data_IF_326857090158
#
_entry.id   IF_326857090158
#
_cell.length_a   1.000
_cell.length_b   1.000
_cell.length_c   1.000
_cell.angle_alpha   90.00
_cell.angle_beta   90.00
_cell.angle_gamma   90.00
#
_symmetry.space_group_name_H-M   'P 1'
#
loop_
_entity.id
_entity.type
_entity.pdbx_description
1 polymer ?
#
# COMPACT_ATOMS: atom_id res chain seq x y z
N UNK A 1 -7.85 -4.00 -15.87
CA UNK A 1 -6.88 -2.72 -16.54
C UNK A 1 -6.20 -2.57 -15.01
N UNK A 2 -5.13 -0.91 -14.91
CA UNK A 2 -4.85 -0.17 -14.01
C UNK A 2 -6.41 -0.47 -12.53
N UNK A 3 -5.78 -0.27 -11.08
CA UNK A 3 -7.04 0.49 -10.25
C UNK A 3 -6.88 2.04 -10.26
N UNK A 4 -8.14 2.91 -10.42
CA UNK A 4 -8.52 3.74 -10.49
C UNK A 4 -8.69 4.56 -9.22
N UNK A 5 -8.95 5.78 -8.99
CA UNK A 5 -9.26 6.28 -7.54
C UNK A 5 -8.54 6.22 -7.08
N UNK A 6 -7.09 6.01 -7.06
CA UNK A 6 -6.07 5.31 -5.77
C UNK A 6 -5.79 6.51 -5.02
N UNK A 7 -6.41 7.12 -3.68
CA UNK A 7 -6.25 7.51 -2.75
C UNK A 7 -5.73 7.08 -1.63
N UNK A 8 -5.00 7.93 -0.87
CA UNK A 8 -4.13 7.49 0.54
C UNK A 8 -4.37 8.37 1.77
N UNK A 9 -4.86 8.23 3.12
CA UNK A 9 -4.60 9.12 4.06
C UNK A 9 -3.88 8.67 5.01
N UNK A 10 -2.89 9.38 5.68
CA UNK A 10 -2.69 9.23 7.22
C UNK A 10 -3.93 9.63 7.90
N UNK A 11 -3.92 8.22 9.26
CA UNK A 11 -4.80 8.24 10.41
C UNK A 11 -4.03 8.24 11.67
N UNK A 12 -4.45 8.09 12.17
CA UNK A 12 -4.05 8.23 14.10
C UNK A 12 -4.81 7.12 14.32
N UNK A 13 -3.66 6.08 15.40
CA UNK A 13 -4.42 4.75 15.93
C UNK A 13 -3.93 5.03 17.21
N UNK A 14 -4.13 4.20 18.08
CA UNK A 14 -3.95 3.84 19.71
C UNK A 14 -2.75 3.39 19.58
N UNK A 15 -1.73 2.94 18.91
CA UNK A 15 -0.47 3.01 18.76
C UNK A 15 0.58 3.29 17.65
N UNK A 16 0.12 4.35 17.06
CA UNK A 16 0.95 5.28 16.22
C UNK A 16 -0.38 6.02 14.76
N UNK A 17 0.49 5.86 14.07
CA UNK A 17 -0.29 6.20 12.74
C UNK A 17 -0.06 4.98 11.79
N UNK A 18 -1.19 5.25 11.02
CA UNK A 18 -1.65 4.27 10.30
C UNK A 18 -2.07 5.16 8.37
N UNK A 19 -1.46 4.48 7.60
CA UNK A 19 -2.21 4.53 5.99
C UNK A 19 -3.06 4.13 5.35
N UNK A 20 -4.29 5.02 5.95
CA UNK A 20 -5.31 4.03 4.56
C UNK A 20 -5.03 4.00 3.13
N UNK A 21 -5.55 3.16 2.37
CA UNK A 21 -5.22 3.02 1.10
C UNK A 21 -6.81 2.96 0.72
N UNK A 22 -7.32 3.41 0.29
CA UNK A 22 -8.48 3.29 -1.41
C UNK A 22 -8.71 3.30 -2.41
N UNK A 23 -9.20 2.56 -3.53
CA UNK A 23 -9.17 2.41 -4.77
C UNK A 23 -10.43 2.10 -5.06
N UNK A 24 -11.30 2.13 -6.52
CA UNK A 24 -11.98 2.23 -7.01
C UNK A 24 -12.27 0.22 -7.76
N UNK A 25 -13.29 -0.63 -7.45
CA UNK A 25 -13.38 -1.69 -7.76
C UNK A 25 -12.65 -1.63 -9.51
N UNK A 26 -11.83 -2.89 -9.84
CA UNK A 26 -11.65 -3.46 -11.52
C UNK A 26 -12.26 -4.42 -11.91
N UNK A 27 -13.34 -4.06 -12.57
CA UNK A 27 -13.83 -5.34 -13.31
C UNK A 27 -13.09 -6.24 -13.74
N UNK A 28 -13.62 -7.72 -12.86
CA UNK A 28 -13.50 -9.00 -13.21
C UNK A 28 -11.44 -9.18 -12.30
N UNK A 29 -11.63 -8.19 -11.57
CA UNK A 29 -10.49 -9.01 -10.52
C UNK A 29 -10.62 -9.75 -9.91
N UNK A 30 -10.14 -10.28 -9.07
CA UNK A 30 -10.46 -11.27 -7.42
C UNK A 30 -9.88 -11.13 -6.36
N UNK A 31 -8.48 -9.91 -6.81
CA UNK A 31 -8.02 -9.50 -5.73
C UNK A 31 -7.12 -8.23 -6.24
N UNK A 32 -6.18 -7.74 -5.30
CA UNK A 32 -5.18 -6.83 -5.49
C UNK A 32 -3.84 -7.41 -4.58
N UNK A 33 -2.81 -6.57 -5.41
CA UNK A 33 -1.54 -6.48 -4.48
C UNK A 33 -0.96 -5.53 -4.28
N UNK A 34 -0.57 -5.47 -3.12
CA UNK A 34 0.05 -4.20 -2.61
C UNK A 34 1.35 -4.28 -1.96
N UNK A 35 2.07 -3.26 -2.69
CA UNK A 35 3.53 -2.97 -1.94
C UNK A 35 3.73 -1.66 -2.11
N UNK A 36 4.55 -1.51 -0.61
CA UNK A 36 5.09 -0.06 -0.66
C UNK A 36 6.71 -0.23 -1.17
N UNK A 37 7.26 1.37 -1.06
CA UNK A 37 8.59 1.63 -1.53
C UNK A 37 8.58 2.95 -0.46
N UNK A 38 9.57 3.07 0.51
CA UNK A 38 10.21 4.42 0.94
C UNK A 38 11.54 5.02 0.74
N UNK A 39 11.74 6.37 0.99
CA UNK A 39 12.62 7.00 0.61
C UNK A 39 13.99 6.52 0.89
N UNK A 40 14.08 5.41 1.79
CA UNK A 40 15.03 4.67 2.30
C UNK A 40 15.31 3.40 1.58
N UNK A 41 14.23 2.68 1.10
CA UNK A 41 14.00 1.37 0.47
C UNK A 41 12.99 1.68 -0.84
N UNK A 42 13.45 1.80 -2.23
CA UNK A 42 12.54 2.41 -3.28
C UNK A 42 12.27 1.07 -3.89
N UNK A 43 12.28 0.42 -3.81
CA UNK A 43 11.53 -1.19 -4.16
C UNK A 43 10.40 -1.47 -3.51
N UNK A 44 9.51 -1.76 -5.15
CA UNK A 44 8.43 -2.76 -4.90
C UNK A 44 8.73 -4.40 -5.81
N UNK A 45 9.19 -4.87 -4.68
CA UNK A 45 9.75 -6.81 -5.06
C UNK A 45 9.63 -7.29 -3.84
N UNK A 46 8.93 -8.52 -4.82
CA UNK A 46 9.02 -9.56 -3.52
C UNK A 46 10.26 -10.23 -3.16
N UNK A 47 10.39 -10.37 -1.90
CA UNK A 47 9.43 -10.16 -0.87
C UNK A 47 9.87 -8.47 -0.53
N UNK A 48 10.52 -7.96 -0.99
CA UNK A 48 11.18 -6.33 -0.23
C UNK A 48 9.88 -5.26 -0.59
N UNK A 49 8.70 -4.97 0.49
CA UNK A 49 8.06 -4.11 0.11
C UNK A 49 6.39 -4.72 0.02
N UNK A 50 6.33 -5.97 -0.32
CA UNK A 50 5.05 -6.36 -0.24
C UNK A 50 4.38 -6.27 1.16
N UNK A 51 3.09 -5.78 0.85
CA UNK A 51 2.45 -6.00 2.30
C UNK A 51 0.85 -6.54 2.06
N UNK A 52 0.75 -6.89 0.89
CA UNK A 52 -0.70 -7.49 1.03
C UNK A 52 -1.39 -8.24 -0.34
N UNK A 53 -1.49 -9.60 -0.48
CA UNK A 53 -2.35 -9.90 -1.52
C UNK A 53 -3.67 -10.22 -1.48
N UNK A 54 -4.96 -10.05 -2.18
CA UNK A 54 -6.10 -10.61 -2.28
C UNK A 54 -7.01 -9.12 -1.22
N UNK A 55 -6.49 -8.20 -1.14
CA UNK A 55 -7.16 -7.54 -0.64
C UNK A 55 -8.79 -6.90 -0.93
N UNK A 56 -9.22 -6.10 -0.06
CA UNK A 56 -10.54 -5.54 -0.85
C UNK A 56 -10.48 -4.25 -1.29
N UNK A 57 -10.71 -3.64 -1.60
CA UNK A 57 -10.69 -2.22 -2.42
C UNK A 57 -10.69 -1.41 -1.06
N UNK A 58 -9.96 -1.58 -0.39
CA UNK A 58 -8.98 -0.67 0.89
C UNK A 58 -7.95 -1.54 1.46
N UNK A 59 -6.90 -0.80 1.99
CA UNK A 59 -5.79 -1.33 3.09
C UNK A 59 -5.41 -0.27 4.19
N UNK A 60 -5.33 -1.18 5.41
CA UNK A 60 -4.53 -0.18 6.12
C UNK A 60 -3.24 -0.33 6.45
N UNK A 61 -2.34 0.27 5.81
CA UNK A 61 -1.16 -0.08 6.30
C UNK A 61 -0.97 0.37 7.70
N UNK A 62 -0.49 -0.38 8.54
CA UNK A 62 -0.70 -0.43 10.19
C UNK A 62 0.77 -1.14 10.36
N UNK A 63 1.90 -1.14 8.94
CA UNK A 63 3.25 -1.99 10.30
C UNK A 63 3.97 -1.08 10.76
N UNK A 64 3.56 -0.24 11.87
CA UNK A 64 4.30 0.02 12.53
C UNK A 64 3.60 -0.02 14.20
N UNK A 65 2.09 -0.88 14.33
CA UNK A 65 1.65 -1.35 15.43
C UNK A 65 2.65 -2.67 16.13
N UNK A 66 3.12 -3.15 15.06
CA UNK A 66 3.32 -4.76 15.30
C UNK A 66 5.32 -4.67 15.36
N UNK A 67 5.66 -4.91 16.26
CA UNK A 67 6.74 -5.31 16.19
C UNK A 67 7.80 -6.03 15.21
N UNK A 68 6.62 -6.94 14.56
CA UNK A 68 7.01 -8.19 13.99
C UNK A 68 6.84 -7.85 12.24
N UNK A 69 6.17 -6.78 11.88
CA UNK A 69 6.07 -6.18 10.79
C UNK A 69 7.17 -6.04 9.98
N UNK A 70 7.28 -6.96 8.71
CA UNK A 70 8.30 -6.62 7.68
C UNK A 70 8.56 -5.25 7.51
N UNK A 71 8.51 -4.23 7.56
CA UNK A 71 8.50 -2.97 7.36
C UNK A 71 8.32 -1.77 8.58
N UNK A 72 9.39 -1.69 9.20
CA UNK A 72 8.87 -0.36 10.13
C UNK A 72 9.63 0.89 9.84
N UNK A 73 8.53 1.32 9.22
CA UNK A 73 7.95 2.86 9.87
C UNK A 73 7.23 3.87 8.73
N UNK A 74 6.65 4.18 9.90
CA UNK A 74 5.28 5.15 9.51
C UNK A 74 5.50 6.61 10.44
N UNK A 75 7.04 6.72 9.54
CA UNK A 75 8.01 7.84 10.65
C UNK A 75 7.01 9.33 9.96
N UNK A 76 7.76 10.16 11.20
CA UNK A 76 7.32 11.69 10.81
C UNK A 76 8.72 12.00 9.86
N UNK A 77 8.14 12.33 9.03
CA UNK A 77 9.89 13.46 7.79
C UNK A 77 9.65 12.32 6.80
N UNK A 78 9.07 10.70 6.65
CA UNK A 78 9.39 10.06 6.14
C UNK A 78 8.18 9.94 4.68
N UNK A 79 8.41 10.58 3.22
CA UNK A 79 7.11 10.32 2.40
C UNK A 79 7.35 8.44 1.96
N UNK A 80 6.10 8.09 2.00
CA UNK A 80 5.47 6.62 1.50
C UNK A 80 5.04 6.89 0.65
N UNK A 81 5.59 5.41 -0.55
CA UNK A 81 4.85 5.47 -2.04
C UNK A 81 4.53 3.87 -2.24
N UNK A 82 2.87 3.88 -2.44
CA UNK A 82 2.67 2.63 -2.96
C UNK A 82 1.76 2.35 -4.18
N UNK A 83 2.24 1.07 -4.70
CA UNK A 83 1.94 0.64 -5.80
C UNK A 83 0.60 -0.45 -5.42
N UNK A 84 -0.63 -0.01 -6.30
CA UNK A 84 -1.79 -1.51 -5.66
C UNK A 84 -2.02 -1.83 -7.33
N UNK A 85 -2.13 -3.02 -7.88
CA UNK A 85 -2.01 -3.69 -8.90
C UNK A 85 -3.74 -4.41 -9.04
N UNK A 86 -4.45 -4.85 -9.92
CA UNK A 86 -5.15 -6.04 -9.69
C UNK A 86 -4.88 -6.95 -10.42
N UNK A 87 -5.31 -8.53 -9.57
CA UNK A 87 -4.96 -9.72 -10.53
C UNK A 87 -6.44 -10.47 -10.18
N UNK A 88 -6.07 -11.36 -11.43
CA UNK A 88 -6.81 -12.40 -11.79
C UNK A 88 -6.40 -13.72 -12.32
N UNK A 89 -7.22 -14.70 -12.50
CA UNK A 89 -6.94 -15.52 -13.23
C UNK A 89 -6.22 -15.49 -14.79
N UNK A 90 -6.20 -14.32 -15.57
CA UNK A 90 -5.63 -14.10 -16.47
C UNK A 90 -4.10 -13.71 -16.43
N UNK A 91 -3.80 -12.67 -15.35
CA UNK A 91 -2.65 -12.01 -14.78
C UNK A 91 -2.84 -10.91 -14.00
N UNK A 92 -1.65 -10.09 -13.75
CA UNK A 92 -1.94 -9.21 -13.35
C UNK A 92 -1.54 -7.35 -13.89
N UNK A 93 -2.22 -6.58 -13.73
CA UNK A 93 -2.77 -5.29 -14.15
C UNK A 93 -1.39 -4.26 -14.11
N UNK A 94 -1.25 -3.57 -14.89
CA UNK A 94 -0.21 -2.98 -14.50
C UNK A 94 -0.66 -2.18 -13.30
N UNK A 95 0.70 -1.54 -12.24
CA UNK A 95 0.16 -0.56 -11.20
C UNK A 95 -0.54 0.13 -11.14
N UNK A 96 -1.05 0.93 -10.38
CA UNK A 96 -1.35 2.84 -10.08
C UNK A 96 -0.61 2.90 -8.73
N UNK A 97 0.45 3.79 -9.13
CA UNK A 97 1.25 4.15 -8.02
C UNK A 97 0.70 5.65 -6.78
N UNK A 98 0.85 5.90 -5.83
CA UNK A 98 0.19 6.78 -4.85
C UNK A 98 1.84 7.55 -4.13
N UNK A 99 2.60 8.21 -3.70
CA UNK A 99 2.96 9.07 -2.89
C UNK A 99 2.38 9.93 -1.64
N UNK A 100 2.54 9.45 -0.68
CA UNK A 100 2.22 10.33 0.80
C UNK A 100 3.10 11.10 0.98
N UNK A 101 3.30 12.07 1.45
CA UNK A 101 4.12 12.82 1.86
C UNK A 101 3.99 12.88 3.48
N UNK A 102 5.34 12.94 3.44
CA UNK A 102 5.58 12.75 4.85
C UNK A 102 5.00 13.30 5.80
N UNK A 103 4.75 13.10 7.09
CA UNK A 103 3.53 13.76 8.05
C UNK A 103 4.82 15.04 8.42
N UNK A 104 4.53 16.25 8.89
CA UNK A 104 5.03 16.92 9.99
C UNK A 104 5.25 16.18 11.25
#
# INVERSE_FOLDING_TARGET
SAPQGLAARWIKTRKGRAIVLTWSPVAGATGYVIYQATGADPHYTWPAGFLAALSPTTYTDAGHADKKAALQGLDDGISHSYQVTAVNAGGISPPTTITVPAKP
#
